data_IF_306972809397
#
_entry.id   IF_306972809397
#
_cell.length_a   1.000
_cell.length_b   1.000
_cell.length_c   1.000
_cell.angle_alpha   90.00
_cell.angle_beta   90.00
_cell.angle_gamma   90.00
#
_symmetry.space_group_name_H-M   'P 1'
#
loop_
_entity.id
_entity.type
_entity.pdbx_description
1 polymer ?
#
# COMPACT_ATOMS: atom_id res chain seq x y z
N UNK A 1 -10.94 10.22 -23.33
CA UNK A 1 -12.36 9.65 -22.82
C UNK A 1 -12.33 8.69 -21.22
N UNK A 2 -13.02 9.49 -20.61
CA UNK A 2 -12.78 8.53 -19.41
C UNK A 2 -13.82 7.29 -19.65
N UNK A 3 -13.91 6.56 -18.48
CA UNK A 3 -14.20 5.35 -18.61
C UNK A 3 -15.50 5.39 -17.93
N UNK A 4 -16.98 5.53 -19.16
CA UNK A 4 -18.11 5.55 -18.75
C UNK A 4 -18.42 4.41 -17.64
N UNK A 5 -17.93 3.28 -18.02
CA UNK A 5 -18.58 2.45 -17.82
C UNK A 5 -18.22 1.83 -16.26
N UNK A 6 -19.16 1.71 -15.44
CA UNK A 6 -18.88 1.50 -13.89
C UNK A 6 -18.24 -0.30 -14.23
N UNK A 7 -19.09 -1.30 -15.21
CA UNK A 7 -18.68 -2.63 -14.73
C UNK A 7 -17.32 -2.73 -15.67
N UNK A 8 -16.88 -1.86 -16.43
CA UNK A 8 -15.75 -1.49 -17.17
C UNK A 8 -14.14 -1.28 -16.33
N UNK A 9 -14.88 -0.27 -15.38
CA UNK A 9 -13.95 0.27 -14.15
C UNK A 9 -13.77 -0.72 -13.38
N UNK A 10 -14.69 -1.61 -12.61
CA UNK A 10 -14.80 -2.72 -11.70
C UNK A 10 -13.69 -3.89 -12.51
N UNK A 11 -13.71 -4.26 -13.51
CA UNK A 11 -13.01 -5.12 -14.48
C UNK A 11 -11.38 -5.05 -13.87
N UNK A 12 -11.36 -3.30 -14.51
CA UNK A 12 -9.33 -2.85 -14.18
C UNK A 12 -9.31 -2.64 -13.08
N UNK A 13 -10.20 -2.70 -11.80
CA UNK A 13 -9.88 -2.51 -10.67
C UNK A 13 -9.49 -4.38 -10.12
N UNK A 14 -10.30 -5.11 -10.37
CA UNK A 14 -10.65 -6.53 -10.18
C UNK A 14 -8.77 -6.87 -10.82
N UNK A 15 -8.46 -6.31 -11.86
CA UNK A 15 -7.35 -6.52 -12.48
C UNK A 15 -6.17 -6.37 -11.86
N UNK A 16 -6.21 -5.02 -11.21
CA UNK A 16 -4.78 -4.41 -10.29
C UNK A 16 -5.23 -5.28 -9.16
N UNK A 17 -6.19 -5.52 -8.57
CA UNK A 17 -5.82 -6.65 -7.62
C UNK A 17 -5.43 -8.12 -7.76
N UNK A 18 -5.83 -8.29 -8.93
CA UNK A 18 -4.72 -9.52 -8.93
C UNK A 18 -3.35 -9.71 -9.65
N UNK A 19 -3.05 -8.38 -9.32
CA UNK A 19 -1.25 -8.17 -9.70
C UNK A 19 -0.86 -8.91 -8.36
N UNK A 20 -1.25 -8.71 -7.29
CA UNK A 20 -0.89 -9.72 -6.00
C UNK A 20 -1.43 -11.11 -6.14
N UNK A 21 -0.56 -12.32 -5.81
CA UNK A 21 -0.93 -13.33 -6.00
C UNK A 21 -2.00 -13.69 -4.86
N UNK A 22 -3.66 -14.46 -5.87
CA UNK A 22 -4.61 -14.68 -4.82
C UNK A 22 -5.26 -13.40 -4.41
N UNK A 23 -4.72 -11.83 -4.91
CA UNK A 23 -5.71 -10.82 -4.35
C UNK A 23 -4.74 -10.20 -3.21
N UNK A 24 -3.62 -10.86 -2.85
CA UNK A 24 -3.01 -10.62 -1.12
C UNK A 24 -1.65 -9.55 -1.87
N UNK A 25 -1.59 -8.49 -0.71
CA UNK A 25 -0.61 -7.63 -1.23
C UNK A 25 0.17 -7.72 0.20
N UNK A 26 1.45 -6.76 -0.15
CA UNK A 26 2.46 -6.37 0.95
C UNK A 26 2.54 -4.71 1.20
N UNK A 27 1.77 -4.09 2.49
CA UNK A 27 1.92 -2.74 2.70
C UNK A 27 3.43 -2.57 3.09
N UNK A 28 4.00 -1.68 2.69
CA UNK A 28 5.65 -0.96 2.95
C UNK A 28 4.98 0.41 3.59
N UNK A 29 6.05 1.01 4.08
CA UNK A 29 5.82 2.17 4.72
C UNK A 29 7.48 3.01 4.39
N UNK A 30 7.29 4.41 3.59
CA UNK A 30 8.65 5.27 3.58
C UNK A 30 8.78 5.90 3.95
N UNK A 31 9.92 6.98 4.53
CA UNK A 31 10.50 8.24 4.60
C UNK A 31 10.19 9.05 3.83
N UNK A 32 10.54 8.62 2.54
CA UNK A 32 10.37 9.64 1.68
C UNK A 32 9.90 8.96 0.09
N UNK A 33 9.86 9.81 -0.77
CA UNK A 33 9.01 9.09 -2.57
C UNK A 33 9.64 7.44 -2.60
N UNK A 34 8.84 7.07 -2.50
CA UNK A 34 9.83 5.54 -3.15
C UNK A 34 10.60 5.47 -4.64
N UNK A 35 10.22 6.30 -5.10
CA UNK A 35 10.27 6.23 -6.47
C UNK A 35 9.53 4.95 -7.58
N UNK A 36 9.71 4.86 -8.60
CA UNK A 36 8.95 3.96 -9.51
C UNK A 36 9.36 2.58 -9.81
N UNK A 37 10.51 2.39 -8.88
CA UNK A 37 10.92 0.79 -8.58
C UNK A 37 10.95 0.24 -6.97
N UNK A 38 9.98 1.38 -6.29
CA UNK A 38 9.81 1.09 -4.91
C UNK A 38 11.12 0.98 -3.59
N UNK A 39 12.14 1.15 -4.38
CA UNK A 39 13.84 0.82 -3.61
C UNK A 39 13.87 1.64 -2.75
N UNK A 40 13.20 2.73 -2.63
CA UNK A 40 14.21 4.54 -1.81
C UNK A 40 13.48 4.00 -0.79
N UNK A 41 14.39 5.09 0.41
CA UNK A 41 13.91 5.03 1.76
C UNK A 41 12.52 4.13 2.37
N UNK A 42 12.57 3.20 1.82
CA UNK A 42 11.62 1.79 3.17
C UNK A 42 12.40 2.31 4.35
N UNK A 43 10.92 2.00 5.37
CA UNK A 43 12.03 1.76 6.64
C UNK A 43 12.13 0.68 6.66
N UNK A 44 12.97 1.22 7.62
CA UNK A 44 13.80 -0.33 8.59
C UNK A 44 14.22 -0.63 10.32
N UNK A 45 14.59 -1.18 10.71
CA UNK A 45 14.70 -1.43 12.17
C UNK A 45 13.54 -1.14 13.14
N UNK A 46 13.57 -0.14 13.78
CA UNK A 46 12.31 -0.14 14.91
C UNK A 46 12.67 -1.27 16.14
N UNK A 47 12.08 -1.07 17.19
CA UNK A 47 11.19 -2.25 18.18
C UNK A 47 9.87 -2.21 18.53
N UNK A 48 8.87 -2.69 17.99
CA UNK A 48 9.28 -3.90 16.86
C UNK A 48 10.04 -3.96 15.89
N UNK A 49 10.39 -4.26 15.09
CA UNK A 49 10.74 -4.85 13.96
C UNK A 49 10.07 -4.23 13.09
N UNK A 50 10.26 -2.85 12.19
CA UNK A 50 9.42 -2.91 10.69
C UNK A 50 9.69 -4.07 9.71
N UNK A 51 8.61 -4.57 9.08
CA UNK A 51 8.11 -5.43 8.14
C UNK A 51 7.20 -4.92 7.61
N UNK A 52 6.80 -5.46 6.18
CA UNK A 52 5.86 -5.05 5.29
C UNK A 52 4.68 -6.28 5.98
N UNK A 53 3.53 -5.57 5.54
CA UNK A 53 2.54 -6.17 6.71
C UNK A 53 1.13 -6.63 5.57
N UNK A 54 0.94 -8.18 5.12
CA UNK A 54 0.07 -8.70 4.38
C UNK A 54 -1.62 -8.17 4.26
N UNK A 55 -1.88 -8.09 3.27
CA UNK A 55 -3.55 -7.60 3.82
C UNK A 55 -3.94 -8.39 2.39
N UNK A 56 -5.90 -8.79 2.29
CA UNK A 56 -6.25 -9.30 1.14
C UNK A 56 -6.96 -7.90 0.75
N UNK A 57 -7.10 -7.78 -0.89
CA UNK A 57 -7.71 -6.58 -1.43
C UNK A 57 -9.39 -7.40 -1.28
N UNK A 58 -10.75 -7.06 -1.18
CA UNK A 58 -11.77 -7.26 -1.56
C UNK A 58 -12.18 -6.09 -2.38
N UNK A 59 -13.30 -6.79 -3.24
CA UNK A 59 -13.83 -6.39 -4.55
C UNK A 59 -14.64 -5.41 -4.25
N UNK A 60 -14.77 -4.33 -4.66
CA UNK A 60 -15.98 -3.16 -4.53
C UNK A 60 -16.79 -3.23 -5.73
N UNK A 61 -17.51 -2.00 -5.90
CA UNK A 61 -18.21 -1.86 -7.16
C UNK A 61 -18.18 -0.75 -7.49
N UNK A 62 -18.02 -0.45 -9.20
CA UNK A 62 -18.08 1.04 -10.07
C UNK A 62 -16.39 1.34 -9.78
N UNK A 63 -15.28 0.30 -9.96
CA UNK A 63 -13.69 0.69 -10.44
C UNK A 63 -13.23 0.66 -8.49
N UNK A 64 -13.48 -0.10 -7.76
CA UNK A 64 -13.52 0.27 -6.49
C UNK A 64 -12.34 -1.17 -5.74
N UNK A 65 -11.30 -1.24 -4.95
CA UNK A 65 -10.98 -2.35 -4.55
C UNK A 65 -10.35 -1.43 -2.99
N UNK A 66 -10.87 -2.42 -1.92
CA UNK A 66 -10.07 -2.02 -0.48
C UNK A 66 -9.75 -3.32 0.04
N UNK A 67 -8.47 -2.48 1.44
CA UNK A 67 -8.13 -3.56 2.07
C UNK A 67 -9.09 -3.17 3.34
N UNK A 68 -8.18 -3.88 4.46
CA UNK A 68 -8.65 -3.84 5.55
C UNK A 68 -7.41 -2.67 6.23
N UNK A 69 -7.94 -2.31 7.17
CA UNK A 69 -6.92 -1.32 8.04
C UNK A 69 -5.88 -2.19 8.55
N UNK A 70 -4.99 -1.71 8.07
CA UNK A 70 -3.40 -2.49 8.16
C UNK A 70 -2.52 -1.86 8.45
N UNK A 71 -2.16 -2.31 10.32
CA UNK A 71 -0.93 -1.99 11.15
C UNK A 71 0.19 -2.66 11.02
N UNK A 72 1.27 -1.55 10.69
CA UNK A 72 2.66 -1.49 10.37
C UNK A 72 3.35 -1.38 11.49
N UNK A 73 4.39 -1.51 12.51
CA UNK A 73 5.65 -1.16 13.19
C UNK A 73 5.98 -0.17 12.70
N UNK A 74 6.43 0.99 12.99
CA UNK A 74 7.95 1.40 12.83
C UNK A 74 8.49 2.33 13.46
N UNK A 75 9.88 2.77 12.69
CA UNK A 75 10.82 3.35 13.75
C UNK A 75 10.45 4.54 13.77
N UNK A 76 10.81 5.56 14.70
CA UNK A 76 10.67 6.83 14.84
C UNK A 76 11.12 7.60 13.65
N UNK A 77 10.39 8.83 13.45
CA UNK A 77 10.97 9.32 12.20
C UNK A 77 9.40 9.78 11.23
N UNK A 78 9.60 10.55 9.87
CA UNK A 78 8.60 10.71 9.10
C UNK A 78 8.42 9.38 8.78
N UNK A 79 7.39 9.50 8.45
CA UNK A 79 6.25 8.12 7.38
C UNK A 79 5.52 9.42 6.36
N UNK A 80 5.59 9.10 5.03
CA UNK A 80 5.40 9.72 4.39
C UNK A 80 4.28 9.58 2.58
N UNK A 81 4.79 7.93 2.95
CA UNK A 81 4.45 7.25 1.91
C UNK A 81 4.17 5.58 1.96
N UNK A 82 3.34 5.07 1.25
CA UNK A 82 3.02 3.80 1.74
C UNK A 82 2.94 3.23 0.16
N UNK A 83 3.68 2.18 0.15
CA UNK A 83 3.58 0.83 -1.13
C UNK A 83 2.97 -0.09 -1.01
N UNK A 84 3.04 -0.84 -2.34
CA UNK A 84 2.31 -2.03 -2.21
C UNK A 84 3.72 -3.07 -3.36
N UNK A 85 3.70 -4.48 -2.44
CA UNK A 85 4.83 -5.21 -2.81
C UNK A 85 3.84 -7.16 -3.00
N UNK A 86 4.29 -7.68 -4.08
CA UNK A 86 4.34 -8.68 -3.67
C UNK A 86 4.68 -10.00 -2.25
N UNK A 87 5.44 -9.64 -1.99
CA UNK A 87 6.08 -10.07 -0.75
C UNK A 87 6.81 -9.53 -0.15
N UNK A 88 6.65 -10.00 0.99
CA UNK A 88 6.96 -9.69 3.05
C UNK A 88 8.56 -8.78 2.73
N UNK A 89 9.50 -9.40 1.80
CA UNK A 89 10.98 -9.09 1.54
C UNK A 89 11.21 -9.38 0.02
N UNK A 90 11.95 -8.59 -0.87
CA UNK A 90 11.91 -8.76 -2.37
C UNK A 90 10.44 -8.41 -2.42
N UNK A 91 10.93 -9.28 -3.56
CA UNK A 91 9.18 -9.55 -4.74
C UNK A 91 8.88 -8.13 -5.68
N UNK A 92 8.07 -8.45 -6.61
CA UNK A 92 7.75 -6.93 -7.07
C UNK A 92 7.08 -6.12 -6.76
N UNK A 93 7.85 -5.07 -7.16
CA UNK A 93 6.86 -3.51 -6.50
C UNK A 93 5.75 -3.34 -7.52
N UNK A 94 4.73 -3.29 -6.83
CA UNK A 94 3.23 -2.75 -7.37
C UNK A 94 2.84 -1.33 -7.54
N UNK A 95 3.00 -0.74 -6.62
CA UNK A 95 2.44 0.60 -6.62
C UNK A 95 3.01 1.66 -5.35
N UNK A 96 2.77 2.80 -5.38
CA UNK A 96 3.07 3.49 -4.63
C UNK A 96 1.88 4.86 -4.07
N UNK A 97 2.11 5.06 -3.43
CA UNK A 97 1.07 6.70 -2.37
C UNK A 97 1.47 7.15 -1.50
N UNK A 98 1.50 8.25 -1.99
CA UNK A 98 1.99 9.47 -0.11
C UNK A 98 0.96 9.21 0.86
N UNK A 99 1.14 9.17 1.71
CA UNK A 99 0.02 9.12 2.97
C UNK A 99 -0.49 11.23 3.17
N UNK A 100 -1.44 10.85 3.78
CA UNK A 100 -2.25 12.15 3.58
C UNK A 100 -3.43 11.79 4.90
N UNK A 101 -2.99 12.15 6.32
CA UNK A 101 -1.72 13.49 6.23
C UNK A 101 -0.56 12.19 6.12
N UNK A 102 0.67 12.91 6.28
CA UNK A 102 1.94 12.23 6.37
C UNK A 102 2.14 12.40 8.32
N UNK A 103 2.94 11.34 8.30
CA UNK A 103 3.19 11.25 9.82
C UNK A 103 4.40 11.59 10.47
N UNK A 104 4.84 11.84 11.74
CA UNK A 104 5.93 11.97 12.00
C UNK A 104 6.31 11.28 13.71
N UNK A 105 6.77 10.65 13.49
CA UNK A 105 7.05 9.80 15.15
C UNK A 105 7.83 9.93 16.18
N UNK A 106 7.80 10.55 17.36
CA UNK A 106 8.42 10.69 18.11
C UNK A 106 9.93 9.51 18.48
N UNK A 107 9.00 8.44 18.19
CA UNK A 107 9.86 7.44 19.03
C UNK A 107 9.17 5.77 17.86
N UNK A 108 9.68 4.37 17.95
CA UNK A 108 9.38 3.52 17.17
C UNK A 108 7.54 3.14 17.66
N UNK A 109 6.68 2.95 16.33
CA UNK A 109 5.03 3.08 17.32
C UNK A 109 4.60 2.34 15.53
N UNK A 110 3.16 1.74 16.19
CA UNK A 110 2.85 1.81 14.66
C UNK A 110 2.02 2.54 14.39
N UNK A 111 1.74 2.55 13.03
CA UNK A 111 0.83 2.89 11.17
C UNK A 111 0.07 2.56 11.16
N UNK A 112 -1.32 2.74 10.81
CA UNK A 112 -2.36 2.09 10.27
C UNK A 112 -2.75 2.89 9.04
N UNK A 113 -2.86 1.84 8.31
CA UNK A 113 -3.15 2.74 6.70
C UNK A 113 -4.42 1.60 6.33
N UNK A 114 -5.35 2.11 5.59
CA UNK A 114 -6.65 1.72 5.11
C UNK A 114 -6.25 1.89 3.77
N UNK A 115 -5.75 0.46 2.63
CA UNK A 115 -5.28 0.27 1.12
C UNK A 115 -7.03 0.53 0.69
N UNK A 116 -6.91 1.54 -0.51
CA UNK A 116 -7.92 2.02 -1.17
C UNK A 116 -7.48 2.02 -2.57
N UNK A 117 -7.76 1.17 -3.71
CA UNK A 117 -7.59 1.80 -5.01
C UNK A 117 -8.41 2.26 -5.37
N UNK A 118 -8.84 3.06 -6.61
CA UNK A 118 -10.00 3.52 -7.84
C UNK A 118 -9.61 3.87 -8.73
N UNK A 119 -10.61 3.13 -9.93
CA UNK A 119 -10.08 3.75 -11.39
C UNK A 119 -11.61 4.43 -11.63
N UNK A 120 -11.09 5.43 -11.85
CA UNK A 120 -11.86 6.91 -12.34
C UNK A 120 -12.13 6.80 -13.84
#
# INVERSE_FOLDING_TARGET
>A
MPIASAATRQILADAYKAIGASGKAWLGLHSADPGDAGALAELSGGSPVYERVEFTWTSGTGGTISGPPTTVNTPGGPVTHASLWTAKTGGVFIDKCPLNPTQNLGGAGPVTVTPVFTVS
#
